data_IF_239616723555
#
_entry.id   IF_239616723555
#
_cell.length_a   1.000
_cell.length_b   1.000
_cell.length_c   1.000
_cell.angle_alpha   90.00
_cell.angle_beta   90.00
_cell.angle_gamma   90.00
#
_symmetry.space_group_name_H-M   'P 1'
#
loop_
_entity.id
_entity.type
_entity.pdbx_description
1 polymer ?
#
# COMPACT_ATOMS: atom_id res chain seq x y z
N UNK A 1 -2.68 10.06 -6.56
CA UNK A 1 -2.13 8.58 -5.86
C UNK A 1 -1.63 8.55 -4.32
N UNK A 2 -2.42 7.72 -3.42
CA UNK A 2 -1.77 7.62 -2.23
C UNK A 2 -1.45 6.76 -2.51
N UNK A 3 -0.31 6.27 -1.47
CA UNK A 3 0.15 4.68 -1.40
C UNK A 3 0.98 4.30 -0.10
N UNK A 4 0.21 3.25 0.43
CA UNK A 4 0.59 2.47 2.01
C UNK A 4 1.38 1.56 1.23
N UNK A 5 2.67 1.62 1.53
CA UNK A 5 3.66 0.66 1.78
C UNK A 5 3.07 -1.05 3.05
N UNK A 6 2.97 -1.68 2.93
CA UNK A 6 2.97 -2.72 3.85
C UNK A 6 4.00 -3.52 4.25
N UNK A 7 4.50 -3.66 5.82
CA UNK A 7 5.53 -4.16 6.39
C UNK A 7 4.71 -5.10 7.56
N UNK A 8 5.92 -5.99 7.75
CA UNK A 8 5.69 -6.76 9.18
C UNK A 8 5.93 -5.78 9.93
N UNK A 9 4.39 -5.95 11.08
CA UNK A 9 4.16 -5.06 12.16
C UNK A 9 3.81 -3.65 11.87
N UNK A 10 3.55 -3.54 11.00
CA UNK A 10 2.68 -2.31 10.81
C UNK A 10 1.37 -2.00 11.49
N UNK A 11 1.43 -0.59 12.55
CA UNK A 11 0.78 -0.79 13.11
C UNK A 11 -0.40 0.08 12.56
N UNK A 12 -1.70 -0.03 13.15
CA UNK A 12 -3.05 0.67 12.75
C UNK A 12 -3.36 1.79 13.17
N UNK A 13 -2.68 2.80 13.93
CA UNK A 13 -2.72 3.79 14.23
C UNK A 13 -1.99 4.85 13.45
N UNK A 14 -0.57 4.32 13.07
CA UNK A 14 0.18 5.26 12.30
C UNK A 14 0.48 4.96 11.07
N UNK A 15 -0.89 4.54 10.38
CA UNK A 15 -1.11 4.11 9.00
C UNK A 15 -2.24 5.05 8.64
N UNK A 16 -2.83 5.50 9.60
CA UNK A 16 -4.24 6.60 9.73
C UNK A 16 -3.64 8.03 10.12
N UNK A 17 -2.59 7.99 11.38
CA UNK A 17 -2.42 9.65 11.52
C UNK A 17 -1.02 9.60 12.46
N UNK A 18 -0.52 10.20 13.03
CA UNK A 18 0.52 10.55 13.81
C UNK A 18 0.27 12.26 14.52
N UNK A 19 0.87 12.12 15.84
CA UNK A 19 0.82 13.47 16.28
C UNK A 19 2.42 13.94 16.16
N UNK A 20 2.49 15.26 15.78
CA UNK A 20 3.82 16.16 15.43
C UNK A 20 4.05 16.26 17.09
N UNK A 21 4.20 15.18 18.09
CA UNK A 21 4.81 16.08 19.21
C UNK A 21 5.63 16.86 19.88
N UNK A 22 6.99 16.88 18.52
CA UNK A 22 7.84 17.85 18.92
C UNK A 22 7.25 19.17 19.35
N UNK A 23 6.69 19.18 18.02
CA UNK A 23 5.48 20.58 17.38
C UNK A 23 4.99 21.15 18.92
N UNK A 24 4.00 19.79 19.20
CA UNK A 24 3.19 20.08 19.97
C UNK A 24 3.93 20.33 21.63
N UNK A 25 4.79 19.95 22.20
CA UNK A 25 6.14 20.20 23.08
C UNK A 25 6.24 21.74 23.05
N UNK A 26 6.96 22.39 21.83
CA UNK A 26 7.18 23.53 21.89
C UNK A 26 6.13 24.21 22.07
N UNK A 27 5.06 24.08 21.36
CA UNK A 27 3.77 24.99 21.89
C UNK A 27 3.55 25.01 23.10
N UNK A 28 3.33 23.96 23.73
CA UNK A 28 2.80 23.98 25.48
C UNK A 28 4.32 24.48 26.20
N UNK A 29 4.99 24.79 25.48
CA UNK A 29 6.27 25.50 26.45
C UNK A 29 6.11 27.20 26.11
N UNK A 30 5.39 27.25 24.84
CA UNK A 30 5.25 29.06 24.59
C UNK A 30 4.14 29.17 25.19
N UNK A 31 3.02 28.41 25.86
CA UNK A 31 1.70 28.33 26.73
C UNK A 31 0.61 28.45 25.57
N UNK A 32 0.59 27.06 25.28
CA UNK A 32 -0.77 26.68 24.01
C UNK A 32 -1.44 25.59 25.72
N UNK A 33 -2.22 26.01 25.32
CA UNK A 33 -3.54 24.99 26.59
C UNK A 33 -3.87 23.76 25.89
N UNK A 34 -4.41 22.87 26.36
CA UNK A 34 -4.47 21.24 25.75
C UNK A 34 -5.40 21.36 25.11
N UNK A 35 -6.19 22.14 24.79
CA UNK A 35 -6.98 21.68 23.60
C UNK A 35 -6.43 22.52 22.24
N UNK A 36 -4.95 23.20 22.21
CA UNK A 36 -4.53 23.73 21.30
C UNK A 36 -3.54 22.48 20.43
N UNK A 37 -3.07 22.15 21.53
CA UNK A 37 -1.78 20.84 21.23
C UNK A 37 -2.43 19.41 20.34
N UNK A 38 -3.91 19.42 20.30
CA UNK A 38 -4.62 18.46 19.49
C UNK A 38 -5.24 19.10 18.32
N UNK A 39 -4.83 20.51 17.73
CA UNK A 39 -5.24 20.96 16.58
C UNK A 39 -4.66 20.08 15.29
N UNK A 40 -5.17 20.22 14.47
CA UNK A 40 -5.14 19.97 13.12
C UNK A 40 -4.20 20.12 12.61
N UNK A 41 -3.16 21.47 12.40
CA UNK A 41 -1.82 21.87 12.58
C UNK A 41 -0.90 21.22 12.92
N UNK A 42 -1.12 20.28 14.11
CA UNK A 42 -0.14 19.02 14.54
C UNK A 42 -0.20 17.76 14.47
N UNK A 43 -1.38 17.19 13.41
CA UNK A 43 -1.69 16.36 12.97
C UNK A 43 -0.90 15.92 11.73
N UNK A 44 -0.02 14.94 11.53
CA UNK A 44 0.29 14.04 10.87
C UNK A 44 -0.19 13.31 10.12
N UNK A 45 -1.17 13.67 9.05
CA UNK A 45 -2.34 12.69 8.34
C UNK A 45 -1.60 11.51 7.33
N UNK A 46 -1.62 10.50 7.91
CA UNK A 46 -1.08 9.25 6.96
C UNK A 46 -2.07 8.90 5.81
N UNK A 47 -1.39 7.90 5.23
CA UNK A 47 -1.94 7.07 3.87
C UNK A 47 -3.56 6.70 3.85
N UNK A 48 -4.36 6.35 5.16
CA UNK A 48 -5.78 5.71 5.03
C UNK A 48 -6.41 6.83 5.54
N UNK A 49 -6.13 8.47 6.48
CA UNK A 49 -6.63 9.30 6.43
C UNK A 49 -6.73 10.22 5.47
N UNK A 50 -5.31 10.45 4.77
CA UNK A 50 -5.11 11.35 3.45
C UNK A 50 -6.47 10.90 1.81
N UNK A 51 -6.22 9.46 2.40
CA UNK A 51 -7.52 8.47 1.30
C UNK A 51 -8.93 9.07 1.54
N UNK A 52 -9.64 9.23 2.95
CA UNK A 52 -10.96 9.61 3.11
C UNK A 52 -10.82 11.04 3.42
N UNK A 53 -10.03 11.72 3.02
CA UNK A 53 -10.22 13.25 3.10
C UNK A 53 -10.60 13.91 1.93
N UNK A 54 -11.52 14.80 1.85
CA UNK A 54 -12.01 15.37 0.68
C UNK A 54 -10.75 15.94 -0.07
N UNK A 55 -10.76 15.50 -1.37
CA UNK A 55 -9.65 16.44 -2.59
C UNK A 55 -10.63 17.04 -3.32
N UNK A 56 -9.76 18.16 -4.04
CA UNK A 56 -9.94 19.32 -5.13
C UNK A 56 -10.38 18.45 -6.41
N UNK A 57 -9.52 17.44 -6.81
CA UNK A 57 -9.34 16.58 -8.07
C UNK A 57 -10.50 15.52 -8.10
N UNK A 58 -11.26 15.20 -6.77
CA UNK A 58 -11.70 14.22 -7.02
C UNK A 58 -11.55 12.94 -6.30
N UNK A 59 -12.31 12.04 -6.24
CA UNK A 59 -11.71 10.83 -5.56
C UNK A 59 -10.04 10.35 -5.69
N UNK A 60 -9.45 9.90 -4.58
CA UNK A 60 -8.51 9.85 -4.93
C UNK A 60 -8.23 8.35 -4.69
N UNK A 61 -6.93 7.75 -5.67
CA UNK A 61 -6.33 6.12 -5.92
C UNK A 61 -5.92 5.93 -4.91
N UNK A 62 -6.34 5.19 -3.91
CA UNK A 62 -5.30 4.75 -2.60
C UNK A 62 -4.94 3.24 -3.36
N UNK A 63 -3.19 3.08 -3.10
CA UNK A 63 -2.65 1.79 -3.31
C UNK A 63 -2.21 0.81 -1.84
N UNK A 64 -2.41 -0.02 -1.37
CA UNK A 64 -2.50 -0.74 -0.52
C UNK A 64 -1.53 -1.54 -0.77
N UNK A 65 -0.23 -1.53 -0.68
CA UNK A 65 0.88 -2.32 -1.64
C UNK A 65 1.56 -3.78 -0.11
N UNK A 66 1.70 -4.71 -1.19
CA UNK A 66 2.10 -5.68 -0.37
C UNK A 66 1.36 -6.49 0.91
N UNK A 67 -0.20 -5.94 0.90
CA UNK A 67 -1.20 -6.63 1.71
C UNK A 67 -0.67 -7.88 2.48
N UNK A 68 -0.28 -8.63 1.70
CA UNK A 68 0.25 -10.02 2.54
C UNK A 68 1.26 -9.90 3.54
N UNK A 69 1.84 -8.75 4.12
CA UNK A 69 3.29 -8.47 4.77
C UNK A 69 2.43 -7.92 5.87
N UNK A 70 0.96 -8.08 5.79
CA UNK A 70 0.61 -7.16 7.15
C UNK A 70 0.32 -8.28 7.76
N UNK A 71 -0.38 -7.99 9.53
CA UNK A 71 -0.87 -8.94 10.49
C UNK A 71 -2.80 -9.32 9.86
N UNK A 72 -2.97 -10.09 10.36
CA UNK A 72 -4.51 -10.59 10.55
C UNK A 72 -5.65 -9.51 11.53
N UNK A 73 -5.12 -8.54 12.64
CA UNK A 73 -5.66 -7.05 13.36
C UNK A 73 -5.26 -6.10 12.43
N UNK A 74 -4.07 -5.97 11.15
CA UNK A 74 -4.37 -5.14 10.42
C UNK A 74 -5.22 -5.18 9.16
N UNK A 75 -5.41 -6.28 8.38
CA UNK A 75 -6.45 -6.77 7.54
C UNK A 75 -7.91 -6.36 8.23
N UNK A 76 -8.20 -6.64 9.69
CA UNK A 76 -9.85 -6.52 9.94
C UNK A 76 -10.03 -5.40 10.09
N UNK A 77 -8.69 -4.35 11.00
CA UNK A 77 -9.07 -2.84 10.35
C UNK A 77 -9.26 -2.43 9.46
N UNK A 78 -8.47 -2.95 8.11
CA UNK A 78 -8.59 -2.21 6.89
C UNK A 78 -10.43 -2.55 6.32
N UNK A 79 -10.78 -4.17 6.57
CA UNK A 79 -11.98 -4.56 6.34
C UNK A 79 -13.20 -3.48 7.09
N UNK A 80 -12.79 -2.64 8.12
CA UNK A 80 -13.35 -1.98 8.61
C UNK A 80 -13.70 -0.38 8.11
N UNK A 81 -12.28 -0.05 8.01
CA UNK A 81 -12.25 1.23 7.60
C UNK A 81 -12.13 1.57 6.17
N UNK A 82 -12.33 0.01 5.23
CA UNK A 82 -12.44 0.00 3.77
C UNK A 82 -14.46 -0.20 3.49
N UNK A 83 -15.14 -0.39 4.84
CA UNK A 83 -16.24 -1.25 4.38
C UNK A 83 -17.53 0.40 4.21
N UNK A 84 -16.95 1.11 5.46
CA UNK A 84 -17.71 2.61 5.39
C UNK A 84 -17.14 3.78 4.78
N UNK A 85 -15.52 3.70 4.66
CA UNK A 85 -14.62 4.59 4.16
C UNK A 85 -14.53 5.79 5.04
N UNK A 86 -14.38 5.55 6.36
CA UNK A 86 -13.95 6.11 7.40
C UNK A 86 -13.13 5.50 8.62
N UNK A 87 -12.59 6.31 9.24
CA UNK A 87 -11.45 6.35 10.04
C UNK A 87 -11.87 7.46 11.20
N UNK A 88 -11.28 6.67 12.61
CA UNK A 88 -11.45 7.57 13.73
C UNK A 88 -10.24 8.36 14.40
N UNK A 89 -9.74 9.08 14.57
CA UNK A 89 -9.27 9.71 15.43
C UNK A 89 -9.52 10.43 16.38
N UNK A 90 -9.15 10.03 17.72
CA UNK A 90 -9.82 10.34 19.03
C UNK A 90 -10.21 11.58 19.55
N UNK A 91 -9.08 12.35 19.07
CA UNK A 91 -9.22 13.87 19.11
C UNK A 91 -10.00 14.57 18.57
N UNK A 92 -10.73 14.39 17.43
CA UNK A 92 -11.11 14.91 16.23
C UNK A 92 -12.32 14.11 15.58
N UNK A 93 -12.76 12.66 16.30
CA UNK A 93 -13.68 12.23 16.07
C UNK A 93 -13.77 11.33 14.65
N UNK A 94 -14.50 11.24 14.21
CA UNK A 94 -14.85 10.29 12.80
C UNK A 94 -14.47 11.01 11.78
N UNK A 95 -13.52 10.85 10.91
CA UNK A 95 -13.71 11.30 9.50
C UNK A 95 -13.83 10.53 8.46
N UNK A 96 -15.08 10.98 7.68
CA UNK A 96 -15.39 9.97 6.87
C UNK A 96 -15.56 10.57 5.04
N UNK A 97 -15.11 9.59 4.40
CA UNK A 97 -15.09 10.08 2.78
C UNK A 97 -16.66 10.52 2.14
N UNK A 98 -16.30 11.66 1.56
CA UNK A 98 -17.40 12.11 0.95
C UNK A 98 -17.83 11.30 -0.34
N UNK A 99 -16.45 11.05 -1.02
CA UNK A 99 -16.34 10.25 -2.35
C UNK A 99 -15.51 9.46 -1.90
N UNK A 100 -16.09 8.08 -1.70
CA UNK A 100 -14.95 6.95 -1.70
C UNK A 100 -13.79 6.85 -2.69
N UNK A 101 -12.86 6.41 -1.90
CA UNK A 101 -11.23 6.66 -3.13
C UNK A 101 -11.42 5.11 -3.44
N UNK A 102 -10.51 5.18 -4.43
CA UNK A 102 -10.61 4.03 -5.71
C UNK A 102 -9.67 3.23 -4.81
N UNK A 103 -9.72 2.09 -3.84
CA UNK A 103 -8.81 1.20 -3.49
C UNK A 103 -8.13 -0.05 -4.27
N UNK A 104 -6.70 0.26 -4.39
CA UNK A 104 -6.00 -0.78 -4.95
C UNK A 104 -5.01 -1.69 -4.11
N UNK A 105 -5.79 -2.87 -3.99
CA UNK A 105 -4.66 -4.61 -2.92
C UNK A 105 -3.18 -4.63 -3.78
N UNK A 106 -2.48 -4.87 -3.36
CA UNK A 106 -1.35 -6.05 -4.38
C UNK A 106 -1.50 -6.86 -3.26
N UNK A 107 -0.34 -8.14 -3.46
CA UNK A 107 0.07 -9.34 -2.74
C UNK A 107 1.17 -10.15 -3.71
N UNK A 108 2.17 -10.32 -2.62
CA UNK A 108 2.95 -11.12 -3.82
C UNK A 108 2.83 -12.37 -3.10
N UNK A 109 1.75 -12.89 -2.01
CA UNK A 109 1.12 -14.21 -1.59
C UNK A 109 2.47 -14.54 -0.67
N UNK A 110 3.21 -14.29 -0.18
CA UNK A 110 4.00 -14.59 0.59
C UNK A 110 3.44 -15.01 2.39
N UNK A 111 1.98 -14.55 2.33
CA UNK A 111 1.11 -15.27 3.01
C UNK A 111 -0.29 -15.38 2.47
N UNK A 112 -1.49 -16.32 3.06
CA UNK A 112 -2.83 -15.91 2.25
C UNK A 112 -3.58 -14.47 2.91
N UNK A 113 -4.07 -13.94 2.06
CA UNK A 113 -4.94 -12.64 2.73
C UNK A 113 -6.01 -13.13 3.15
N UNK A 114 -6.95 -12.99 4.08
CA UNK A 114 -7.93 -13.18 4.59
C UNK A 114 -8.78 -12.94 3.58
N UNK A 115 -10.03 -14.22 3.79
CA UNK A 115 -10.86 -14.27 2.92
C UNK A 115 -12.23 -13.58 2.94
N UNK A 116 -12.05 -12.74 3.79
CA UNK A 116 -13.19 -11.73 4.11
C UNK A 116 -12.63 -10.21 3.32
N UNK A 117 -11.76 -10.19 2.89
CA UNK A 117 -10.99 -8.94 2.10
C UNK A 117 -11.09 -9.52 0.84
N UNK A 118 -10.96 -10.86 0.62
CA UNK A 118 -10.76 -11.43 -0.75
C UNK A 118 -11.90 -10.93 -1.47
N UNK A 119 -13.34 -11.54 -0.82
CA UNK A 119 -14.69 -11.55 -1.12
C UNK A 119 -14.88 -9.82 -1.60
N UNK A 120 -14.39 -8.53 -0.72
CA UNK A 120 -15.29 -7.61 -1.41
C UNK A 120 -13.97 -6.73 -2.24
N UNK A 121 -13.33 -7.42 -3.10
CA UNK A 121 -12.72 -7.16 -4.22
C UNK A 121 -12.66 -7.62 -5.23
N UNK A 122 -12.37 -6.97 -6.40
CA UNK A 122 -12.66 -7.90 -7.47
C UNK A 122 -10.90 -8.02 -7.71
N UNK A 123 -10.70 -9.72 -7.83
CA UNK A 123 -9.95 -10.35 -7.92
C UNK A 123 -8.83 -10.38 -9.52
N UNK A 124 -7.81 -9.91 -9.23
CA UNK A 124 -7.16 -10.07 -10.81
C UNK A 124 -5.78 -11.03 -10.09
N UNK A 125 -5.55 -11.76 -11.06
CA UNK A 125 -4.28 -12.76 -10.81
C UNK A 125 -3.32 -11.94 -12.23
N UNK A 126 -1.75 -11.84 -11.48
CA UNK A 126 -1.11 -11.44 -12.73
C UNK A 126 -0.12 -12.66 -12.78
N UNK A 127 -0.11 -13.40 -14.19
CA UNK A 127 1.07 -13.85 -13.53
C UNK A 127 2.29 -13.48 -14.28
N UNK A 128 3.32 -14.74 -14.52
CA UNK A 128 4.78 -14.41 -14.75
C UNK A 128 4.58 -14.22 -15.63
N UNK A 129 5.36 -13.24 -16.96
CA UNK A 129 5.34 -12.75 -18.69
C UNK A 129 5.94 -14.32 -19.38
N UNK A 130 5.40 -14.57 -20.62
CA UNK A 130 5.62 -15.17 -21.46
C UNK A 130 7.07 -14.94 -21.83
N UNK A 131 7.74 -15.93 -22.21
CA UNK A 131 9.04 -15.81 -23.32
C UNK A 131 8.99 -14.20 -23.72
N UNK A 132 8.30 -13.98 -25.03
CA UNK A 132 8.36 -12.94 -25.88
C UNK A 132 8.09 -11.44 -24.97
N UNK A 133 7.14 -11.86 -23.73
CA UNK A 133 6.87 -10.15 -23.14
C UNK A 133 8.23 -10.49 -21.74
N UNK A 134 8.90 -11.39 -21.80
CA UNK A 134 10.23 -11.22 -20.86
C UNK A 134 11.34 -10.78 -21.99
N UNK A 135 11.12 -10.69 -22.80
CA UNK A 135 12.25 -10.19 -23.91
C UNK A 135 11.96 -8.76 -24.17
N UNK A 136 10.55 -8.33 -24.39
CA UNK A 136 10.08 -6.83 -24.23
C UNK A 136 10.92 -6.01 -23.63
N UNK A 137 10.58 -6.90 -21.86
CA UNK A 137 10.70 -5.85 -20.77
C UNK A 137 12.34 -5.71 -20.81
N UNK A 138 13.40 -7.19 -21.16
CA UNK A 138 14.90 -6.88 -20.84
C UNK A 138 15.31 -5.79 -21.74
N UNK A 139 14.46 -6.11 -23.13
CA UNK A 139 15.00 -5.46 -24.24
C UNK A 139 14.88 -3.15 -23.38
N UNK A 140 13.50 -3.28 -23.06
CA UNK A 140 13.89 -2.46 -22.67
C UNK A 140 14.35 -1.58 -21.47
N UNK A 141 15.08 -2.79 -20.87
CA UNK A 141 15.50 -1.96 -19.62
C UNK A 141 16.90 -2.05 -19.68
N UNK A 142 17.43 -3.06 -20.85
CA UNK A 142 18.78 -2.97 -21.21
C UNK A 142 18.78 -2.66 -22.77
N UNK A 143 18.81 -1.96 -23.40
CA UNK A 143 18.70 -1.53 -24.38
C UNK A 143 19.90 -1.89 -25.67
N UNK A 144 21.17 -1.94 -24.95
CA UNK A 144 22.20 -2.21 -25.55
C UNK A 144 22.93 -3.58 -25.16
N UNK A 145 22.07 -4.77 -24.74
CA UNK A 145 21.85 -6.06 -24.43
C UNK A 145 22.00 -6.48 -25.85
N UNK A 146 23.28 -7.69 -25.70
CA UNK A 146 23.24 -8.42 -27.19
C UNK A 146 22.21 -9.55 -26.99
N UNK A 147 21.63 -9.20 -28.39
CA UNK A 147 20.35 -10.07 -28.56
C UNK A 147 20.56 -11.69 -28.56
N UNK A 148 21.91 -12.15 -28.68
CA UNK A 148 21.99 -13.00 -28.46
C UNK A 148 22.08 -13.72 -26.86
N UNK A 149 22.74 -12.90 -26.02
CA UNK A 149 22.80 -13.14 -24.46
C UNK A 149 21.42 -12.67 -23.80
N UNK A 150 20.53 -11.69 -24.35
CA UNK A 150 19.12 -11.72 -24.14
C UNK A 150 18.21 -13.02 -24.42
N UNK A 151 18.48 -13.51 -25.49
CA UNK A 151 17.66 -14.73 -25.53
C UNK A 151 18.04 -16.51 -24.95
N UNK A 152 19.47 -16.21 -24.44
CA UNK A 152 20.04 -17.17 -23.68
C UNK A 152 19.45 -17.27 -22.45
N UNK A 153 19.27 -15.77 -21.96
CA UNK A 153 18.81 -15.39 -20.36
C UNK A 153 17.56 -15.05 -20.14
N UNK A 154 16.58 -15.23 -21.08
CA UNK A 154 15.06 -15.29 -21.02
C UNK A 154 15.17 -17.17 -21.05
N UNK A 155 15.85 -17.93 -22.24
CA UNK A 155 15.42 -19.17 -21.69
C UNK A 155 15.69 -19.46 -20.93
N UNK A 156 16.62 -19.64 -19.90
CA UNK A 156 17.00 -19.85 -18.65
C UNK A 156 16.02 -19.34 -17.80
N UNK A 157 15.49 -18.23 -17.64
CA UNK A 157 14.77 -17.94 -16.43
C UNK A 157 13.27 -18.71 -16.97
N UNK A 158 12.86 -18.78 -18.23
CA UNK A 158 11.71 -19.93 -18.04
C UNK A 158 11.75 -21.12 -17.86
N UNK A 159 12.93 -21.81 -17.97
CA UNK A 159 13.38 -22.96 -17.23
C UNK A 159 13.13 -23.33 -15.97
N UNK A 160 13.97 -22.26 -15.47
CA UNK A 160 13.79 -22.25 -13.81
C UNK A 160 12.42 -22.07 -13.55
N UNK A 161 11.41 -21.00 -14.20
CA UNK A 161 10.45 -20.82 -13.39
C UNK A 161 9.36 -22.21 -13.26
N UNK A 162 10.05 -23.79 -14.38
CA UNK A 162 8.96 -24.82 -14.56
C UNK A 162 9.85 -25.35 -13.57
N UNK A 163 10.73 -25.44 -12.69
CA UNK A 163 11.37 -25.73 -11.65
C UNK A 163 10.34 -26.30 -10.30
N UNK A 164 10.89 -27.21 -9.60
CA UNK A 164 9.75 -27.09 -7.81
C UNK A 164 10.98 -25.91 -6.94
N UNK A 165 10.93 -24.55 -7.05
CA UNK A 165 11.30 -23.71 -6.15
C UNK A 165 10.32 -22.56 -5.47
N UNK A 166 10.89 -22.52 -4.20
CA UNK A 166 10.80 -21.88 -3.58
C UNK A 166 10.08 -20.28 -3.79
N UNK A 167 10.83 -20.24 -4.23
CA UNK A 167 10.93 -19.06 -4.98
C UNK A 167 11.33 -18.25 -6.77
N UNK A 168 10.14 -18.18 -7.37
CA UNK A 168 10.27 -18.26 -8.74
C UNK A 168 10.77 -16.63 -9.14
N UNK A 169 11.99 -16.70 -9.84
CA UNK A 169 12.44 -15.75 -10.77
C UNK A 169 11.85 -14.68 -11.46
N UNK A 170 12.02 -13.20 -10.77
CA UNK A 170 11.35 -12.53 -12.17
C UNK A 170 12.50 -11.55 -12.67
N UNK A 171 12.65 -10.53 -13.90
CA UNK A 171 13.22 -9.88 -14.57
C UNK A 171 13.40 -8.49 -13.97
N UNK A 172 13.03 -8.57 -12.55
CA UNK A 172 12.80 -7.42 -11.87
C UNK A 172 14.21 -7.03 -11.45
#
# INVERSE_FOLDING_TARGET
LIRLQCYEGLDTATSVYEWNFAAQMLAMRDGAGEADIYAEKYLIKRALLQAVEPHASGPPVLLIDEIDRTDAPFEAFLLEALSDFQVTVPELGVIKAQDPPIVILTSNRTREVHDALKRRCFYHWVDFPDFDRDMEILTARLPESKLALSLVFVAFIQQLRKEDMFKLPGLV
#
